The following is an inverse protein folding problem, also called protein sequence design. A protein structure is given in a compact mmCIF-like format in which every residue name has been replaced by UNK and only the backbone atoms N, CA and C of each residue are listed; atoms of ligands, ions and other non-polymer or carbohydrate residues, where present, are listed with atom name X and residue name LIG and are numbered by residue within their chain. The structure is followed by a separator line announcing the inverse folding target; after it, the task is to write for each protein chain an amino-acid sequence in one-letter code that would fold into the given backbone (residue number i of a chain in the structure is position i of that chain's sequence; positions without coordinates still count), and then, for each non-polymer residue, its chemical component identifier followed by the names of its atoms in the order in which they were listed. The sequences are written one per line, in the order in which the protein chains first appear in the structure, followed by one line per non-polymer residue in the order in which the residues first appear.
data_IF_621638459909
#
_entry.id   IF_621638459909
#
_cell.length_a   1.000
_cell.length_b   1.000
_cell.length_c   1.000
_cell.angle_alpha   90.00
_cell.angle_beta   90.00
_cell.angle_gamma   90.00
#
_symmetry.space_group_name_H-M   'P 1'
#
loop_
_entity.id
_entity.type
_entity.pdbx_description
1 polymer ?
#
# COMPACT_ATOMS: atom_id res chain seq x y z
N UNK A 1 45.64 17.36 -8.87
CA UNK A 1 44.71 17.42 -7.74
C UNK A 1 43.27 17.77 -7.52
N UNK A 2 42.29 16.88 -7.78
CA UNK A 2 40.63 17.33 -8.00
C UNK A 2 39.78 16.13 -8.15
N UNK A 3 40.12 15.25 -6.81
CA UNK A 3 39.09 14.57 -6.35
C UNK A 3 38.16 14.99 -5.14
N UNK A 4 36.77 15.19 -5.45
CA UNK A 4 35.87 15.93 -4.85
C UNK A 4 35.00 15.74 -5.35
N UNK A 5 33.54 15.35 -5.60
CA UNK A 5 32.65 14.53 -4.40
C UNK A 5 31.82 13.55 -5.64
N UNK A 6 31.66 12.26 -5.95
CA UNK A 6 31.03 11.21 -6.06
C UNK A 6 30.16 11.75 -4.67
N UNK A 7 29.02 12.02 -4.58
CA UNK A 7 28.03 11.76 -3.75
C UNK A 7 26.31 12.48 -4.39
N UNK A 8 25.47 11.20 -5.22
CA UNK A 8 24.19 11.45 -5.10
C UNK A 8 23.52 11.61 -4.17
N UNK A 9 23.45 12.37 -3.96
CA UNK A 9 21.66 13.26 -2.68
C UNK A 9 20.74 12.22 -3.12
N UNK A 10 20.38 11.37 -2.70
CA UNK A 10 19.18 10.61 -2.97
C UNK A 10 18.43 11.47 -2.16
N UNK A 11 17.97 13.07 -2.53
CA UNK A 11 16.73 13.51 -2.06
C UNK A 11 16.14 13.13 -1.43
N UNK A 12 15.39 12.65 -0.41
CA UNK A 12 13.94 12.16 0.08
C UNK A 12 13.14 12.84 -0.29
N UNK A 13 11.69 12.72 -0.75
CA UNK A 13 11.01 13.16 -1.41
C UNK A 13 10.07 14.08 -0.62
N UNK A 14 9.77 15.20 -0.47
CA UNK A 14 9.32 16.17 0.47
C UNK A 14 7.74 15.09 0.82
N UNK A 15 7.24 15.34 2.12
CA UNK A 15 6.25 14.56 2.42
C UNK A 15 5.02 14.78 1.93
N UNK A 16 4.20 13.83 1.82
CA UNK A 16 2.86 14.39 0.77
C UNK A 16 3.18 14.31 -0.86
N UNK A 17 4.16 14.64 -1.44
CA UNK A 17 4.44 15.37 -2.95
C UNK A 17 4.48 13.65 -3.84
N UNK A 18 3.62 14.04 -4.90
CA UNK A 18 3.12 12.67 -6.11
C UNK A 18 5.07 11.50 -5.66
N UNK A 19 6.14 12.23 -5.61
CA UNK A 19 7.15 11.31 -5.35
C UNK A 19 7.21 10.43 -4.18
N UNK A 20 6.75 10.87 -3.36
CA UNK A 20 6.88 10.62 -1.72
C UNK A 20 5.95 9.74 -1.89
N UNK A 21 4.86 9.45 -2.39
CA UNK A 21 3.69 8.51 -2.44
C UNK A 21 4.41 7.23 -3.31
N UNK A 22 5.00 7.53 -4.22
CA UNK A 22 5.35 6.31 -5.17
C UNK A 22 6.45 5.79 -4.10
N UNK A 23 7.38 6.26 -3.83
CA UNK A 23 8.52 5.74 -3.45
C UNK A 23 7.74 5.09 -1.77
N UNK A 24 6.49 4.94 -1.64
CA UNK A 24 6.31 4.04 -0.12
C UNK A 24 5.91 2.63 -1.05
N UNK A 25 6.33 1.54 -0.35
CA UNK A 25 5.59 0.15 -0.68
C UNK A 25 4.55 -0.04 -0.35
N UNK A 26 3.54 -0.68 -1.88
CA UNK A 26 2.64 -0.31 -1.39
C UNK A 26 1.98 -1.54 0.14
N UNK A 27 1.04 -1.35 0.69
CA UNK A 27 0.56 -2.27 1.72
C UNK A 27 -0.20 -3.19 1.38
N UNK A 28 -0.03 -4.15 2.25
CA UNK A 28 -0.56 -5.77 1.68
C UNK A 28 -1.95 -5.43 1.18
N UNK A 29 -3.20 -5.81 0.62
CA UNK A 29 -4.20 -6.14 0.39
C UNK A 29 -4.72 -6.58 1.29
N UNK A 30 -4.31 -7.68 2.22
CA UNK A 30 -5.50 -9.14 2.72
C UNK A 30 -5.33 -7.90 4.40
N UNK A 31 -4.59 -7.26 4.48
CA UNK A 31 -4.34 -6.17 5.32
C UNK A 31 -5.33 -5.21 5.69
N UNK A 32 -5.78 -4.69 4.82
CA UNK A 32 -7.03 -3.86 4.16
C UNK A 32 -8.33 -4.39 4.43
N UNK A 33 -8.32 -5.75 3.88
CA UNK A 33 -9.29 -6.46 4.28
C UNK A 33 -9.53 -6.91 5.90
N UNK A 34 -8.97 -7.46 6.46
CA UNK A 34 -8.81 -7.47 7.67
C UNK A 34 -9.68 -6.64 8.52
N UNK A 35 -8.56 -5.23 8.44
CA UNK A 35 -9.38 -3.89 8.68
C UNK A 35 -10.14 -3.77 8.58
N UNK A 36 -10.85 -3.51 7.91
CA UNK A 36 -12.49 -3.58 6.83
C UNK A 36 -13.19 -4.55 7.89
N UNK A 37 -13.11 -6.09 8.20
CA UNK A 37 -13.69 -6.85 9.05
C UNK A 37 -13.81 -6.88 10.01
N UNK A 38 -12.58 -6.48 10.91
CA UNK A 38 -12.76 -5.78 12.39
C UNK A 38 -13.48 -4.97 12.58
N UNK A 39 -13.83 -3.91 11.64
CA UNK A 39 -13.99 -2.35 12.17
C UNK A 39 -15.92 -2.34 11.11
N UNK A 40 -16.07 -3.03 9.94
CA UNK A 40 -17.60 -2.94 9.29
C UNK A 40 -18.34 -2.76 10.13
N UNK A 41 -19.07 -3.74 11.33
CA UNK A 41 -20.29 -2.88 11.59
C UNK A 41 -20.02 -1.51 12.31
N UNK A 42 -18.89 -1.05 12.58
CA UNK A 42 -18.73 0.42 13.00
C UNK A 42 -18.66 1.46 12.08
N UNK A 43 -18.72 1.02 10.90
CA UNK A 43 -19.08 1.99 9.41
C UNK A 43 -20.50 2.82 9.50
N UNK A 44 -20.54 3.12 8.58
CA UNK A 44 -21.43 3.75 8.54
C UNK A 44 -22.22 2.69 6.63
N UNK A 45 -23.67 2.70 7.07
CA UNK A 45 -23.92 2.11 6.21
C UNK A 45 -23.63 2.20 4.59
N UNK A 46 -23.46 3.55 4.16
CA UNK A 46 -22.93 3.70 2.84
C UNK A 46 -21.53 3.52 2.69
N UNK A 47 -20.73 3.38 3.46
CA UNK A 47 -19.11 3.05 3.39
C UNK A 47 -18.96 1.93 3.43
N UNK A 48 -19.90 1.12 4.07
CA UNK A 48 -19.88 -0.51 4.29
C UNK A 48 -20.11 -0.72 2.84
N UNK A 49 -21.40 -0.56 2.67
CA UNK A 49 -21.78 -0.85 1.14
C UNK A 49 -20.69 -0.79 -0.02
N UNK A 50 -19.86 0.49 0.32
CA UNK A 50 -19.04 0.25 -0.63
C UNK A 50 -17.93 -0.33 -0.45
N UNK A 51 -17.09 -0.46 0.79
CA UNK A 51 -16.14 -1.37 0.41
C UNK A 51 -16.42 -3.22 0.46
N UNK A 52 -17.87 -3.23 0.60
CA UNK A 52 -17.75 -4.84 0.37
C UNK A 52 -18.29 -5.06 -1.04
N UNK A 53 -18.66 -3.91 -1.96
CA UNK A 53 -18.42 -4.06 -3.55
C UNK A 53 -16.92 -3.65 -4.11
N UNK A 54 -16.34 -3.51 -3.24
CA UNK A 54 -14.88 -3.04 -3.46
C UNK A 54 -13.73 -3.80 -3.52
N UNK A 55 -13.84 -4.35 -1.84
CA UNK A 55 -13.05 -5.57 -1.38
C UNK A 55 -12.71 -6.44 -1.90
N UNK A 56 -11.98 -7.58 -2.10
CA UNK A 56 -12.15 -8.64 -2.82
C UNK A 56 -12.26 -9.88 -0.90
N UNK A 57 -12.59 -11.13 -1.54
CA UNK A 57 -12.76 -12.56 -0.16
C UNK A 57 -11.10 -12.63 0.20
N UNK A 58 -11.09 -12.10 1.57
CA UNK A 58 -9.97 -12.29 2.23
C UNK A 58 -8.96 -13.74 1.97
N UNK A 59 -9.38 -14.60 1.68
CA UNK A 59 -8.88 -15.27 0.60
C UNK A 59 -7.88 -15.24 -0.41
N UNK A 60 -8.51 -14.50 -1.30
CA UNK A 60 -8.22 -14.18 -2.77
C UNK A 60 -7.62 -12.87 -2.83
N UNK A 61 -7.42 -11.82 -2.06
CA UNK A 61 -6.57 -10.64 -0.98
C UNK A 61 -4.85 -11.37 -0.72
N UNK A 62 -5.19 -12.31 0.40
CA UNK A 62 -4.04 -13.01 0.30
C UNK A 62 -3.29 -13.94 -0.71
N UNK A 63 -4.24 -14.07 -1.61
CA UNK A 63 -3.69 -14.68 -2.92
C UNK A 63 -2.66 -13.76 -3.90
N UNK A 64 -3.41 -12.55 -3.69
CA UNK A 64 -3.09 -11.45 -4.81
C UNK A 64 -1.96 -10.86 -3.93
N UNK A 65 -1.78 -11.14 -2.53
CA UNK A 65 -0.39 -10.41 -1.98
C UNK A 65 1.16 -11.67 -2.00
N UNK A 66 0.46 -12.86 -1.96
CA UNK A 66 1.50 -13.94 -2.57
C UNK A 66 2.36 -13.14 -4.13
N UNK A 67 1.54 -13.51 -4.59
CA UNK A 67 1.61 -13.46 -6.24
C UNK A 67 1.85 -12.12 -6.47
N UNK A 68 1.72 -11.03 -6.03
CA UNK A 68 2.93 -9.65 -5.78
C UNK A 68 4.02 -9.76 -5.50
N UNK A 69 4.16 -10.60 -4.26
CA UNK A 69 5.56 -11.16 -3.81
C UNK A 69 5.91 -11.31 -4.69
N UNK A 70 5.82 -12.63 -5.40
CA UNK A 70 6.51 -13.23 -6.21
C UNK A 70 6.72 -12.82 -7.70
N UNK A 71 6.16 -11.60 -8.16
CA UNK A 71 6.44 -10.75 -9.16
C UNK A 71 7.21 -9.63 -9.01
N UNK A 72 7.70 -9.32 -7.86
CA UNK A 72 7.85 -7.69 -7.26
C UNK A 72 9.58 -7.95 -6.31
N UNK A 73 9.51 -9.69 -6.33
CA UNK A 73 10.49 -9.87 -5.11
C UNK A 73 11.69 -10.37 -5.90
#
# INVERSE_FOLDING_TARGET
MGNSGQGRNMSTPPKYSHAWWLAQKPRPLAETVHKFQAKKDKLSPAVRRSLERRLPPLEVAEQIDRDMKRLLG
#
